data_IF_910231918507
#
_entry.id   IF_910231918507
#
_cell.length_a   1.000
_cell.length_b   1.000
_cell.length_c   1.000
_cell.angle_alpha   90.00
_cell.angle_beta   90.00
_cell.angle_gamma   90.00
#
_symmetry.space_group_name_H-M   'P 1'
#
loop_
_entity.id
_entity.type
_entity.pdbx_description
1 polymer ?
#
# COMPACT_ATOMS: atom_id res chain seq x y z
N UNK A 1 15.61 -6.05 -0.47
CA UNK A 1 15.43 -7.03 -0.08
C UNK A 1 15.09 -7.56 1.48
N UNK A 2 14.40 -8.51 1.81
CA UNK A 2 13.58 -9.10 2.86
C UNK A 2 15.01 -9.69 3.63
N UNK A 3 15.22 -9.14 4.79
CA UNK A 3 16.03 -10.72 5.54
C UNK A 3 15.31 -10.92 6.63
N UNK A 4 16.05 -11.89 7.41
CA UNK A 4 15.09 -13.03 8.51
C UNK A 4 16.36 -13.32 9.39
N UNK A 5 16.03 -12.45 10.56
CA UNK A 5 17.12 -13.29 11.53
C UNK A 5 16.28 -13.10 13.23
N UNK A 6 17.38 -13.94 13.90
CA UNK A 6 16.40 -14.17 15.55
C UNK A 6 16.47 -12.67 16.29
N UNK A 7 15.54 -12.61 16.84
CA UNK A 7 15.40 -11.20 17.83
C UNK A 7 16.57 -11.46 18.97
N UNK A 8 17.26 -10.45 19.10
CA UNK A 8 18.45 -9.92 20.36
C UNK A 8 17.42 -10.47 21.76
N UNK A 9 17.51 -11.61 22.67
CA UNK A 9 17.16 -11.41 23.88
C UNK A 9 15.43 -12.44 24.08
N UNK A 10 15.76 -13.01 22.58
CA UNK A 10 14.18 -13.91 22.56
C UNK A 10 14.95 -15.16 21.18
N UNK A 11 13.70 -15.98 21.42
CA UNK A 11 13.77 -17.55 20.15
C UNK A 11 12.99 -16.88 18.81
N UNK A 12 12.55 -15.64 18.76
CA UNK A 12 11.57 -15.84 17.91
C UNK A 12 12.50 -14.98 16.88
N UNK A 13 12.04 -15.35 15.33
CA UNK A 13 12.41 -14.53 14.38
C UNK A 13 12.11 -13.43 13.68
N UNK A 14 12.43 -13.01 13.38
CA UNK A 14 11.89 -11.57 12.72
C UNK A 14 11.96 -11.58 11.09
N UNK A 15 11.08 -10.51 10.74
CA UNK A 15 11.65 -10.25 9.22
C UNK A 15 11.60 -8.78 8.86
N UNK A 16 12.74 -8.29 8.33
CA UNK A 16 13.10 -7.04 7.95
C UNK A 16 13.28 -6.79 6.54
N UNK A 17 12.32 -5.80 6.13
CA UNK A 17 12.07 -5.66 5.09
C UNK A 17 11.53 -4.22 4.56
N UNK A 18 11.72 -3.15 3.45
CA UNK A 18 11.02 -2.28 3.53
C UNK A 18 9.84 -2.23 2.34
N UNK A 19 8.83 -1.74 2.38
CA UNK A 19 7.35 -1.74 1.74
C UNK A 19 6.70 0.26 2.04
N UNK A 20 6.99 0.38 0.69
CA UNK A 20 6.46 2.06 0.41
C UNK A 20 7.36 3.04 0.73
N UNK A 21 8.55 2.58 1.16
CA UNK A 21 9.55 3.41 1.22
C UNK A 21 9.75 3.62 2.85
N UNK A 22 8.87 2.59 3.47
CA UNK A 22 9.66 2.52 4.81
C UNK A 22 10.31 1.23 5.18
N UNK A 23 10.64 1.13 6.28
CA UNK A 23 11.30 -0.04 7.06
C UNK A 23 10.33 -0.61 7.93
N UNK A 24 10.21 -2.14 7.81
CA UNK A 24 9.37 -2.69 8.40
C UNK A 24 10.34 -4.11 9.37
N UNK A 25 10.02 -4.07 10.09
CA UNK A 25 10.89 -4.69 11.51
C UNK A 25 9.83 -5.84 11.82
N UNK A 26 8.99 -6.68 11.45
CA UNK A 26 8.14 -7.64 12.41
C UNK A 26 8.73 -8.89 12.38
N UNK A 27 8.35 -8.97 14.18
CA UNK A 27 8.60 -9.46 15.16
C UNK A 27 7.35 -11.01 14.57
N UNK A 28 7.81 -12.21 14.35
CA UNK A 28 7.07 -13.41 14.06
C UNK A 28 6.66 -14.12 15.50
N UNK A 29 5.87 -15.09 15.50
CA UNK A 29 5.95 -16.25 16.47
C UNK A 29 6.68 -17.47 15.94
N UNK A 30 7.67 -17.71 15.28
CA UNK A 30 8.40 -18.71 14.84
C UNK A 30 9.62 -18.73 15.98
N UNK A 31 9.79 -19.64 16.16
CA UNK A 31 11.31 -19.75 16.96
C UNK A 31 12.06 -19.86 15.87
N UNK A 32 13.47 -19.80 16.43
CA UNK A 32 14.43 -19.66 15.53
C UNK A 32 14.73 -21.06 15.52
N UNK A 33 14.24 -22.22 14.34
CA UNK A 33 14.54 -23.65 14.11
C UNK A 33 14.85 -23.37 12.68
N UNK A 34 15.83 -24.06 12.23
CA UNK A 34 15.66 -24.62 10.40
C UNK A 34 14.75 -24.60 9.94
N UNK A 35 13.61 -25.53 10.37
CA UNK A 35 12.01 -25.60 9.44
C UNK A 35 11.44 -24.33 9.32
N UNK A 36 11.28 -24.12 10.79
CA UNK A 36 10.54 -22.27 10.64
C UNK A 36 11.36 -21.22 9.94
N UNK A 37 13.03 -21.67 9.94
CA UNK A 37 13.41 -20.30 9.19
C UNK A 37 12.92 -20.47 7.56
N UNK A 38 13.08 -21.91 7.02
CA UNK A 38 12.63 -22.31 5.45
C UNK A 38 11.38 -22.20 5.53
N UNK A 39 10.17 -22.25 6.62
CA UNK A 39 9.13 -21.64 6.18
C UNK A 39 8.81 -20.27 6.18
N UNK A 40 9.60 -19.19 6.97
CA UNK A 40 9.26 -17.92 6.89
C UNK A 40 10.02 -17.28 5.74
N UNK A 41 10.73 -17.93 5.52
CA UNK A 41 11.64 -17.61 3.75
C UNK A 41 10.23 -17.78 2.51
N UNK A 42 9.93 -18.91 2.67
CA UNK A 42 9.02 -19.18 1.49
C UNK A 42 7.91 -18.06 1.59
N UNK A 43 7.04 -17.80 3.22
CA UNK A 43 6.23 -16.63 3.21
C UNK A 43 6.96 -15.44 2.86
N UNK A 44 8.34 -15.03 3.12
CA UNK A 44 8.80 -13.89 3.11
C UNK A 44 8.79 -13.76 1.14
N UNK A 45 9.64 -14.89 0.56
CA UNK A 45 9.34 -14.87 -1.10
C UNK A 45 7.93 -14.22 -1.94
N UNK A 46 6.41 -15.14 -0.81
CA UNK A 46 5.50 -14.77 -1.25
C UNK A 46 5.12 -13.20 -1.28
N UNK A 47 5.68 -12.81 0.06
CA UNK A 47 5.55 -11.16 0.62
C UNK A 47 5.72 -10.52 -0.87
N UNK A 48 6.82 -10.86 -1.11
CA UNK A 48 8.13 -9.82 -2.04
C UNK A 48 6.98 -10.16 -3.38
N UNK A 49 7.01 -11.09 -3.72
CA UNK A 49 5.91 -10.96 -5.27
C UNK A 49 4.65 -10.50 -5.07
N UNK A 50 3.97 -10.77 -4.03
CA UNK A 50 2.67 -9.52 -3.69
C UNK A 50 2.83 -8.24 -3.92
N UNK A 51 4.31 -7.42 -3.19
CA UNK A 51 5.02 -6.40 -2.94
C UNK A 51 5.13 -5.70 -4.71
N UNK A 52 5.03 -6.86 -5.60
CA UNK A 52 6.15 -6.36 -6.58
C UNK A 52 4.30 -6.30 -7.70
N UNK A 53 3.44 -7.26 -7.29
CA UNK A 53 2.06 -6.84 -8.25
C UNK A 53 1.40 -5.82 -7.54
N UNK A 54 1.59 -5.36 -6.52
CA UNK A 54 0.74 -4.64 -5.95
C UNK A 54 -0.35 -5.38 -4.89
N UNK A 55 -0.33 -6.27 -4.96
CA UNK A 55 -1.19 -6.83 -3.46
C UNK A 55 -0.98 -7.08 -2.59
N UNK A 56 0.21 -6.94 -2.37
CA UNK A 56 0.48 -6.78 -0.64
C UNK A 56 -0.35 -6.38 0.33
N UNK A 57 -0.87 -6.73 1.14
CA UNK A 57 -1.78 -6.24 2.00
C UNK A 57 -1.13 -6.76 3.77
N UNK A 58 -0.19 -5.32 3.68
CA UNK A 58 0.68 -5.16 5.21
C UNK A 58 -0.38 -5.70 6.49
N UNK A 59 -1.44 -5.17 6.70
CA UNK A 59 -2.24 -5.57 7.70
C UNK A 59 -2.57 -7.11 7.94
N UNK A 60 -2.90 -7.67 6.63
CA UNK A 60 -2.93 -9.30 7.02
C UNK A 60 -2.49 -9.61 7.65
N UNK A 61 -1.19 -9.53 7.06
CA UNK A 61 0.44 -10.38 7.44
C UNK A 61 0.98 -10.13 8.61
N UNK A 62 0.59 -8.50 9.75
CA UNK A 62 0.99 -8.58 10.83
C UNK A 62 -0.12 -7.60 11.15
N UNK A 63 -1.22 -8.17 11.41
CA UNK A 63 -2.24 -7.55 11.76
C UNK A 63 -2.10 -6.72 13.39
N UNK A 64 -1.15 -7.00 13.94
CA UNK A 64 -0.93 -6.57 15.67
C UNK A 64 0.23 -5.41 15.67
N UNK A 65 1.03 -5.22 14.15
CA UNK A 65 1.79 -4.03 14.04
C UNK A 65 1.52 -2.97 14.26
N UNK A 66 2.14 -2.00 15.02
CA UNK A 66 1.87 -0.56 15.26
C UNK A 66 1.90 -0.12 14.12
N UNK A 67 2.30 0.04 12.97
CA UNK A 67 2.34 0.04 11.43
C UNK A 67 1.40 0.01 10.62
N UNK A 68 0.84 -0.69 10.98
CA UNK A 68 -0.43 -1.64 10.43
C UNK A 68 -1.75 -0.23 9.50
N UNK A 69 -2.16 0.70 10.59
CA UNK A 69 -2.80 1.26 10.36
C UNK A 69 -1.82 3.01 9.34
N UNK A 70 -0.84 3.00 9.60
CA UNK A 70 0.12 3.60 8.90
C UNK A 70 0.11 3.07 7.39
N UNK A 71 0.40 2.31 7.19
CA UNK A 71 0.66 1.05 5.91
C UNK A 71 -0.50 0.77 5.19
N UNK A 72 -2.41 1.17 6.05
CA UNK A 72 -2.94 1.06 5.19
C UNK A 72 -3.64 2.90 5.14
N UNK A 73 -3.30 3.76 5.28
CA UNK A 73 -3.61 5.38 5.50
C UNK A 73 -2.82 5.65 3.88
N UNK A 74 -1.20 5.01 4.29
CA UNK A 74 -0.52 5.11 2.88
C UNK A 74 -0.74 4.23 1.71
N UNK A 75 -1.87 3.16 1.35
CA UNK A 75 -1.99 2.36 0.92
C UNK A 75 -3.29 2.91 0.24
N UNK A 76 -4.17 3.71 1.05
CA UNK A 76 -5.20 4.18 0.75
C UNK A 76 -5.09 5.91 -0.50
N UNK A 77 -4.02 6.25 0.12
CA UNK A 77 -3.51 7.42 -0.89
C UNK A 77 -2.68 7.47 -2.17
N UNK A 78 -1.87 5.75 -1.96
CA UNK A 78 -1.80 5.20 -3.34
C UNK A 78 -3.00 5.09 -4.22
N UNK A 79 -3.92 4.43 -3.63
CA UNK A 79 -5.15 4.17 -4.74
C UNK A 79 -5.54 5.47 -5.28
N UNK A 80 -5.95 6.65 -4.08
CA UNK A 80 -6.81 7.75 -4.89
C UNK A 80 -5.92 8.88 -5.41
N UNK A 81 -4.95 8.37 -5.82
CA UNK A 81 -3.86 8.93 -6.76
C UNK A 81 -4.10 8.00 -8.15
N UNK A 82 -4.55 6.94 -7.78
CA UNK A 82 -4.83 6.15 -9.20
C UNK A 82 -5.79 6.31 -9.55
N UNK A 83 -6.70 6.67 -9.15
CA UNK A 83 -8.55 6.70 -9.39
C UNK A 83 -8.33 8.14 -10.18
N UNK A 84 -9.12 7.20 -11.76
CA UNK A 84 -9.31 8.22 -12.73
C UNK A 84 -10.44 9.69 -12.51
N UNK A 85 -10.04 9.96 -11.51
CA UNK A 85 -10.57 11.36 -10.90
C UNK A 85 -9.89 12.07 -11.46
N UNK A 86 -10.12 13.27 -12.63
CA UNK A 86 -9.11 14.57 -13.24
C UNK A 86 -8.92 15.26 -12.07
N UNK A 87 -7.66 16.20 -12.29
CA UNK A 87 -7.10 16.78 -11.41
C UNK A 87 -8.06 17.94 -11.85
N UNK A 88 -8.14 18.96 -10.23
CA UNK A 88 -8.95 19.96 -10.29
C UNK A 88 -8.65 20.56 -11.72
N UNK A 89 -7.15 21.11 -12.26
CA UNK A 89 -7.16 21.08 -13.91
C UNK A 89 -7.60 20.89 -14.49
N UNK A 90 -7.52 19.57 -14.72
CA UNK A 90 -8.64 18.69 -15.78
C UNK A 90 -10.20 19.05 -15.96
N UNK A 91 -10.18 18.92 -14.70
CA UNK A 91 -11.80 19.07 -14.48
C UNK A 91 -12.08 20.43 -14.89
N UNK A 92 -11.51 21.53 -14.68
CA UNK A 92 -11.91 23.07 -15.33
C UNK A 92 -11.73 23.12 -16.36
N UNK A 93 -10.40 22.57 -17.16
CA UNK A 93 -10.41 22.79 -18.79
C UNK A 93 -11.61 21.81 -19.04
N UNK A 94 -11.89 20.54 -19.06
CA UNK A 94 -13.18 20.18 -19.07
C UNK A 94 -14.36 21.03 -18.58
N UNK A 95 -14.82 20.69 -17.73
CA UNK A 95 -15.93 22.17 -17.63
C UNK A 95 -16.01 23.47 -18.23
N UNK A 96 -15.03 24.20 -18.14
CA UNK A 96 -14.81 25.25 -19.33
C UNK A 96 -15.36 24.85 -20.17
N UNK A 97 -14.57 23.85 -21.31
CA UNK A 97 -15.04 23.61 -22.40
C UNK A 97 -16.40 23.04 -23.16
N UNK A 98 -16.80 22.50 -21.77
CA UNK A 98 -18.47 22.22 -21.93
C UNK A 98 -18.84 23.23 -21.97
N UNK A 99 -18.85 24.31 -20.65
CA UNK A 99 -19.44 25.74 -21.44
C UNK A 99 -19.53 26.52 -22.23
N UNK A 100 -17.76 26.50 -22.86
CA UNK A 100 -17.84 27.18 -23.91
C UNK A 100 -18.44 26.57 -25.14
N UNK A 101 -18.92 25.39 -25.25
CA UNK A 101 -19.74 24.82 -26.50
C UNK A 101 -21.57 25.00 -26.14
N UNK A 102 -21.81 25.33 -24.95
CA UNK A 102 -23.14 25.33 -24.38
C UNK A 102 -23.74 27.00 -24.67
N UNK A 103 -22.94 27.81 -25.38
CA UNK A 103 -22.90 29.12 -25.41
C UNK A 103 -24.01 29.59 -26.68
N UNK A 104 -25.70 30.06 -25.74
CA UNK A 104 -26.54 30.31 -25.84
C UNK A 104 -27.94 29.71 -26.44
N UNK A 105 -28.74 29.75 -25.77
CA UNK A 105 -30.26 29.73 -25.76
C UNK A 105 -30.82 30.60 -25.07
N UNK A 106 -31.24 32.35 -25.69
CA UNK A 106 -31.66 32.91 -25.03
C UNK A 106 -32.93 33.11 -24.03
N UNK A 107 -33.19 32.20 -23.12
CA UNK A 107 -34.29 32.42 -22.20
C UNK A 107 -35.08 33.71 -22.18
N UNK A 108 -35.57 34.25 -23.25
CA UNK A 108 -36.73 35.12 -23.44
C UNK A 108 -37.48 34.88 -22.38
N UNK A 109 -37.53 35.57 -20.93
CA UNK A 109 -38.37 35.58 -20.20
C UNK A 109 -39.47 36.63 -20.33
N UNK A 110 -40.77 35.93 -20.63
CA UNK A 110 -41.75 36.84 -21.42
C UNK A 110 -42.95 36.54 -19.73
#
# INVERSE_FOLDING_TARGET
>A
MASIRRRKGSNMLFVDFYYMGIRCRETTNLTDTPANRKKLEKVAEKMKAEIILGLFNYAKYFPKSDKAAQMVALNDRKECINTDTPSFEQFAELWFSEKKLNGAIPISVK
#
